data_IF_731734681282
#
_entry.id   IF_731734681282
#
_cell.length_a   1.000
_cell.length_b   1.000
_cell.length_c   1.000
_cell.angle_alpha   90.00
_cell.angle_beta   90.00
_cell.angle_gamma   90.00
#
_symmetry.space_group_name_H-M   'P 1'
#
loop_
_entity.id
_entity.type
_entity.pdbx_description
1 polymer ?
#
# COMPACT_ATOMS: atom_id res chain seq x y z
N UNK A 1 -1.39 -19.17 -1.56
CA UNK A 1 -2.38 -19.41 -0.60
C UNK A 1 -3.32 -20.89 -0.66
N UNK A 2 -3.72 -20.58 -2.09
CA UNK A 2 -4.09 -21.81 -2.48
C UNK A 2 -3.35 -22.89 -2.32
N UNK A 3 -1.78 -22.89 -2.77
CA UNK A 3 -1.34 -24.10 -3.20
C UNK A 3 -0.74 -24.50 -2.03
N UNK A 4 -1.12 -23.56 -0.63
CA UNK A 4 -0.08 -24.08 0.51
C UNK A 4 -1.67 -23.87 1.33
N UNK A 5 -1.83 -23.07 1.82
CA UNK A 5 -2.59 -22.75 2.87
C UNK A 5 -4.39 -23.29 2.60
N UNK A 6 -4.90 -23.35 1.88
CA UNK A 6 -5.88 -23.93 1.40
C UNK A 6 -6.11 -25.73 1.11
N UNK A 7 -4.77 -26.09 0.88
CA UNK A 7 -4.56 -27.27 0.25
C UNK A 7 -4.17 -27.78 1.55
N UNK A 8 -3.98 -27.40 2.81
CA UNK A 8 -4.09 -28.09 3.92
C UNK A 8 -5.01 -28.50 4.60
N UNK A 9 -5.08 -30.27 4.86
CA UNK A 9 -5.93 -30.75 4.95
C UNK A 9 -6.65 -30.61 6.86
N UNK A 10 -5.99 -29.97 7.69
CA UNK A 10 -6.23 -29.50 8.98
C UNK A 10 -6.74 -28.00 8.82
N UNK A 11 -6.18 -26.85 7.91
CA UNK A 11 -7.13 -25.78 7.71
C UNK A 11 -8.52 -26.57 6.38
N UNK A 12 -8.49 -26.91 5.37
CA UNK A 12 -9.77 -27.59 5.05
C UNK A 12 -10.95 -28.40 5.98
N UNK A 13 -10.55 -29.13 7.06
CA UNK A 13 -11.17 -29.58 8.12
C UNK A 13 -11.53 -28.61 9.23
N UNK A 14 -11.30 -27.63 9.23
CA UNK A 14 -11.62 -26.48 10.38
C UNK A 14 -13.23 -25.67 9.62
N UNK A 15 -12.29 -25.41 8.23
CA UNK A 15 -13.35 -24.33 7.67
C UNK A 15 -14.67 -25.05 7.01
N UNK A 16 -14.48 -26.35 6.64
CA UNK A 16 -16.30 -27.26 6.82
C UNK A 16 -16.58 -27.37 8.05
N UNK A 17 -16.63 -27.34 9.21
CA UNK A 17 -16.63 -27.54 10.32
C UNK A 17 -17.23 -26.05 11.28
N UNK A 18 -16.74 -24.79 10.68
CA UNK A 18 -17.14 -23.66 11.17
C UNK A 18 -17.71 -22.45 10.34
N UNK A 19 -17.60 -22.94 9.34
CA UNK A 19 -17.79 -22.28 7.81
C UNK A 19 -18.74 -22.33 6.73
N UNK A 20 -18.91 -21.49 6.37
CA UNK A 20 -20.06 -21.63 4.64
C UNK A 20 -18.78 -21.17 4.12
N UNK A 21 -18.24 -21.40 2.90
CA UNK A 21 -16.57 -20.69 2.21
C UNK A 21 -17.36 -20.86 0.74
N UNK A 22 -17.29 -19.67 0.06
CA UNK A 22 -17.66 -19.46 -1.13
C UNK A 22 -16.22 -18.65 -1.85
N UNK A 23 -15.88 -18.98 -3.06
CA UNK A 23 -14.45 -18.34 -3.84
C UNK A 23 -15.62 -17.45 -4.70
N UNK A 24 -15.23 -15.94 -4.88
CA UNK A 24 -15.49 -15.29 -5.55
C UNK A 24 -14.14 -14.74 -6.31
N UNK A 25 -14.52 -14.75 -7.65
CA UNK A 25 -13.17 -13.70 -8.68
C UNK A 25 -13.80 -12.21 -8.12
N UNK A 26 -13.00 -11.32 -8.11
CA UNK A 26 -13.41 -10.00 -7.23
C UNK A 26 -12.89 -9.42 -8.88
N UNK A 27 -12.74 -9.88 -9.82
CA UNK A 27 -12.67 -8.94 -11.05
C UNK A 27 -13.62 -9.31 -12.09
N UNK A 28 -14.94 -10.32 -11.70
CA UNK A 28 -15.72 -10.36 -12.63
C UNK A 28 -17.05 -11.20 -11.77
N UNK A 29 -17.91 -10.70 -12.55
CA UNK A 29 -19.56 -10.81 -11.95
C UNK A 29 -19.83 -10.21 -10.92
N UNK A 30 -20.35 -11.13 -10.00
CA UNK A 30 -20.60 -10.43 -8.49
C UNK A 30 -19.66 -9.80 -7.55
N UNK A 31 -18.62 -10.66 -8.04
CA UNK A 31 -17.66 -9.99 -7.68
C UNK A 31 -16.70 -8.83 -7.47
N UNK A 32 -17.20 -8.22 -8.36
CA UNK A 32 -16.73 -6.49 -8.69
C UNK A 32 -17.43 -5.98 -7.49
N UNK A 33 -18.64 -6.45 -7.37
CA UNK A 33 -19.87 -5.55 -6.63
C UNK A 33 -19.60 -6.08 -5.39
N UNK A 34 -19.15 -7.33 -4.99
CA UNK A 34 -18.15 -7.36 -3.37
C UNK A 34 -17.28 -7.21 -3.23
N UNK A 35 -16.03 -6.61 -4.16
CA UNK A 35 -15.09 -5.89 -3.87
C UNK A 35 -15.30 -4.92 -3.81
N UNK A 36 -16.69 -3.59 -4.24
CA UNK A 36 -16.61 -2.48 -3.78
C UNK A 36 -17.32 -2.36 -2.41
N UNK A 37 -17.91 -3.24 -2.36
CA UNK A 37 -19.26 -3.51 -1.17
C UNK A 37 -18.21 -3.35 0.61
N UNK A 38 -17.21 -4.40 0.43
CA UNK A 38 -16.24 -4.61 1.13
C UNK A 38 -15.31 -3.97 1.24
N UNK A 39 -14.51 -3.03 0.09
CA UNK A 39 -13.85 -2.65 -0.04
C UNK A 39 -12.64 -2.85 0.33
N UNK A 40 -12.17 -4.09 -0.78
CA UNK A 40 -11.11 -5.41 -0.80
C UNK A 40 -10.18 -4.31 -1.13
N UNK A 41 -8.98 -4.24 -0.07
CA UNK A 41 -7.86 -3.64 -0.75
C UNK A 41 -6.48 -4.10 -1.13
N UNK A 42 -6.86 -5.75 -2.05
CA UNK A 42 -6.14 -6.46 -2.71
C UNK A 42 -6.10 -7.89 -2.38
N UNK A 43 -5.21 -8.48 -2.72
CA UNK A 43 -5.99 -9.91 -3.37
C UNK A 43 -4.79 -10.92 -2.71
N UNK A 44 -4.79 -12.04 -1.78
CA UNK A 44 -5.69 -12.40 -1.31
C UNK A 44 -6.71 -11.62 -0.23
N UNK A 45 -7.62 -11.52 -0.14
CA UNK A 45 -8.40 -11.04 0.79
C UNK A 45 -9.64 -12.14 1.25
N UNK A 46 -9.80 -12.60 2.91
CA UNK A 46 -10.83 -13.24 3.23
C UNK A 46 -11.93 -12.20 4.32
N UNK A 47 -12.96 -12.41 3.88
CA UNK A 47 -13.70 -11.48 4.65
C UNK A 47 -14.76 -12.61 5.27
N UNK A 48 -14.90 -11.96 6.67
CA UNK A 48 -15.99 -13.34 7.19
C UNK A 48 -16.73 -12.56 7.45
N UNK A 49 -17.95 -13.01 7.22
CA UNK A 49 -19.52 -12.52 7.46
C UNK A 49 -20.62 -12.84 8.22
N UNK A 50 -21.45 -12.55 8.82
CA UNK A 50 -22.52 -12.88 9.06
C UNK A 50 -23.70 -13.69 8.48
N UNK A 51 -24.96 -13.45 8.67
CA UNK A 51 -25.85 -14.29 8.17
C UNK A 51 -26.57 -13.23 7.52
N UNK A 52 -26.34 -11.91 7.74
CA UNK A 52 -26.93 -10.72 7.15
C UNK A 52 -26.08 -10.16 5.79
N UNK A 53 -24.64 -10.97 5.55
CA UNK A 53 -23.83 -10.38 4.96
C UNK A 53 -22.96 -9.05 5.74
N UNK A 54 -22.58 -8.58 6.69
CA UNK A 54 -22.27 -8.07 7.75
C UNK A 54 -20.90 -7.98 8.22
N UNK A 55 -19.65 -7.55 7.79
CA UNK A 55 -18.28 -8.44 7.93
C UNK A 55 -18.09 -8.28 9.38
N UNK A 56 -17.94 -9.42 9.85
CA UNK A 56 -17.73 -9.33 11.41
C UNK A 56 -16.12 -9.47 11.73
N UNK A 57 -15.09 -9.87 10.46
CA UNK A 57 -13.15 -9.50 10.44
C UNK A 57 -13.13 -9.61 9.26
N UNK A 58 -11.80 -9.60 9.06
CA UNK A 58 -11.07 -9.80 7.70
C UNK A 58 -9.52 -10.42 7.93
N UNK A 59 -9.08 -10.95 6.96
CA UNK A 59 -7.90 -11.48 6.74
C UNK A 59 -6.93 -10.51 5.36
N UNK A 60 -6.40 -9.92 5.48
CA UNK A 60 -5.77 -9.27 4.18
C UNK A 60 -4.23 -10.04 3.76
N UNK A 61 -4.18 -10.65 2.38
CA UNK A 61 -2.98 -11.36 2.19
C UNK A 61 -2.69 -12.27 2.47
N UNK A 62 -1.49 -13.02 2.16
CA UNK A 62 -1.16 -14.65 2.79
C UNK A 62 -1.38 -14.86 3.69
N UNK A 63 -1.56 -15.66 4.78
CA UNK A 63 -0.94 -16.23 5.64
C UNK A 63 -0.40 -17.97 5.39
N UNK A 64 0.48 -18.40 6.26
CA UNK A 64 0.50 -19.75 5.80
C UNK A 64 -0.70 -20.60 7.10
N UNK A 65 -0.90 -21.95 6.64
CA UNK A 65 -1.72 -22.63 7.47
C UNK A 65 -2.26 -22.16 9.11
N UNK A 66 -0.75 -22.54 9.73
CA UNK A 66 -0.90 -22.23 11.05
C UNK A 66 -1.45 -20.57 11.40
N UNK A 67 -0.99 -19.91 11.01
CA UNK A 67 -1.41 -18.42 11.38
C UNK A 67 -2.99 -18.25 10.54
N UNK A 68 -3.19 -18.87 9.39
CA UNK A 68 -4.77 -19.05 8.99
C UNK A 68 -5.51 -19.57 10.20
N UNK A 69 -5.47 -20.53 10.64
CA UNK A 69 -5.90 -21.20 11.51
C UNK A 69 -6.60 -20.33 12.71
N UNK A 70 -5.24 -20.22 13.09
CA UNK A 70 -5.45 -19.20 14.94
C UNK A 70 -6.50 -18.61 14.65
N UNK A 71 -6.32 -17.45 13.42
CA UNK A 71 -7.27 -16.36 13.15
C UNK A 71 -8.61 -17.08 12.41
N UNK A 72 -8.65 -18.32 12.20
CA UNK A 72 -9.74 -18.50 11.53
C UNK A 72 -10.84 -18.58 13.10
N UNK A 73 -10.14 -19.52 14.07
CA UNK A 73 -10.38 -20.03 15.32
C UNK A 73 -10.91 -19.21 15.80
N UNK A 74 -10.23 -18.10 16.00
CA UNK A 74 -10.56 -16.48 16.84
C UNK A 74 -11.65 -15.81 16.33
N UNK A 75 -12.12 -15.79 14.65
CA UNK A 75 -13.55 -15.54 14.46
C UNK A 75 -14.26 -16.76 14.56
N UNK A 76 -14.44 -17.79 14.94
CA UNK A 76 -14.96 -18.67 15.15
C UNK A 76 -15.36 -18.73 16.42
N UNK A 77 -14.77 -18.11 17.43
CA UNK A 77 -15.62 -17.92 19.01
C UNK A 77 -15.45 -16.58 19.17
N UNK A 78 -15.82 -15.56 18.39
CA UNK A 78 -16.00 -13.82 18.05
C UNK A 78 -14.87 -13.30 19.09
N UNK A 79 -13.68 -13.58 18.73
CA UNK A 79 -12.50 -12.84 19.86
C UNK A 79 -11.67 -12.15 18.94
N UNK A 80 -11.61 -10.84 18.82
CA UNK A 80 -11.01 -10.04 18.67
C UNK A 80 -11.18 -9.60 17.15
N UNK A 81 -12.84 -10.17 17.06
CA UNK A 81 -13.20 -9.92 15.97
C UNK A 81 -13.92 -7.81 16.36
N UNK A 82 -14.85 -6.88 14.76
CA UNK A 82 -15.58 -5.88 15.66
C UNK A 82 -16.43 -6.53 16.50
N UNK A 83 -17.44 -6.93 16.17
CA UNK A 83 -18.50 -7.09 17.07
C UNK A 83 -18.24 -6.82 18.74
N UNK A 84 -17.42 -7.99 18.38
CA UNK A 84 -16.28 -8.24 20.27
C UNK A 84 -15.68 -7.10 20.54
N UNK A 85 -14.92 -6.25 20.07
CA UNK A 85 -14.51 -5.34 20.31
C UNK A 85 -15.15 -3.98 20.34
N UNK A 86 -16.18 -4.12 19.53
CA UNK A 86 -17.28 -2.57 19.64
C UNK A 86 -17.99 -3.24 21.74
N UNK A 87 -18.56 -4.34 21.38
CA UNK A 87 -19.27 -5.01 23.05
C UNK A 87 -18.08 -4.73 24.12
N UNK A 88 -16.86 -4.90 23.83
CA UNK A 88 -15.81 -4.38 24.75
C UNK A 88 -15.55 -3.23 25.01
N UNK A 89 -15.28 -2.36 24.30
CA UNK A 89 -15.06 -0.86 24.32
C UNK A 89 -16.88 -0.19 24.82
N UNK A 90 -17.98 -0.40 24.74
CA UNK A 90 -18.92 -0.68 25.63
C UNK A 90 -18.90 -1.05 26.72
N UNK A 91 -18.31 -1.83 27.48
CA UNK A 91 -18.04 -2.26 28.54
C UNK A 91 -17.23 -1.97 29.36
N UNK A 92 -16.11 -0.78 28.60
CA UNK A 92 -15.03 -0.78 29.33
C UNK A 92 -14.36 0.68 28.49
N UNK A 93 -15.31 1.72 28.67
CA UNK A 93 -14.86 2.90 27.54
C UNK A 93 -13.64 3.37 27.91
N UNK A 94 -13.01 3.03 29.02
CA UNK A 94 -11.83 4.26 29.52
C UNK A 94 -10.38 2.94 29.01
N UNK A 95 -10.62 1.97 28.54
CA UNK A 95 -9.85 1.42 27.79
C UNK A 95 -8.90 1.82 26.82
N UNK A 96 -8.12 2.41 26.63
CA UNK A 96 -7.74 2.86 25.34
C UNK A 96 -6.89 1.93 24.62
N UNK A 97 -6.69 0.47 24.84
CA UNK A 97 -6.28 -0.62 24.25
C UNK A 97 -7.50 -1.33 23.42
N UNK A 98 -8.24 -1.17 23.74
CA UNK A 98 -9.43 -1.41 23.81
C UNK A 98 -9.88 -0.92 22.42
N UNK A 99 -9.93 0.29 22.16
CA UNK A 99 -10.65 1.25 21.61
C UNK A 99 -9.34 1.45 20.34
N UNK A 100 -8.45 1.38 20.47
CA UNK A 100 -7.40 1.53 19.09
C UNK A 100 -6.85 -0.18 18.63
N UNK A 101 -7.56 -1.19 19.14
CA UNK A 101 -7.84 -2.54 18.39
C UNK A 101 -8.42 -1.87 17.55
N UNK A 102 -9.94 -1.58 17.69
CA UNK A 102 -11.29 -1.48 16.88
C UNK A 102 -11.29 -0.60 15.89
N UNK A 103 -10.24 0.65 16.39
CA UNK A 103 -9.98 1.64 15.46
C UNK A 103 -9.09 0.99 14.03
N UNK A 104 -8.36 0.50 14.49
CA UNK A 104 -7.31 -1.00 13.16
C UNK A 104 -8.30 -1.67 13.05
N UNK A 105 -9.29 -2.48 13.25
CA UNK A 105 -10.40 -3.04 12.36
C UNK A 105 -11.34 -1.82 11.32
N UNK A 106 -11.82 -1.18 11.83
CA UNK A 106 -12.32 -0.26 11.00
C UNK A 106 -10.95 0.83 9.69
N UNK A 107 -10.02 1.19 10.12
CA UNK A 107 -8.93 1.25 9.46
C UNK A 107 -8.42 0.44 7.86
N UNK A 108 -8.58 -0.97 8.81
CA UNK A 108 -8.09 -2.19 7.92
C UNK A 108 -9.47 -2.59 6.73
N UNK A 109 -10.71 -2.35 7.15
CA UNK A 109 -11.83 -2.11 6.84
C UNK A 109 -11.78 -0.99 5.49
N UNK A 110 -11.27 -0.27 4.95
CA UNK A 110 -11.56 1.37 4.82
C UNK A 110 -13.04 1.95 5.21
N UNK A 111 -13.15 1.76 6.73
CA UNK A 111 -14.51 1.98 7.16
C UNK A 111 -13.90 3.83 8.35
N UNK A 112 -13.82 4.77 7.05
CA UNK A 112 -12.68 5.55 7.54
C UNK A 112 -14.12 6.49 8.41
N UNK A 113 -14.68 6.36 8.46
CA UNK A 113 -16.09 7.54 9.49
C UNK A 113 -16.23 7.00 10.85
N UNK A 114 -16.15 5.41 11.16
CA UNK A 114 -16.08 4.94 12.45
C UNK A 114 -14.62 4.82 12.97
N UNK A 115 -13.82 4.29 11.66
CA UNK A 115 -12.30 4.81 12.60
C UNK A 115 -12.22 6.13 13.28
N UNK A 116 -12.85 6.99 12.05
CA UNK A 116 -12.40 8.43 13.15
C UNK A 116 -13.17 8.43 13.92
N UNK A 117 -14.36 8.12 13.99
CA UNK A 117 -15.48 8.41 15.23
C UNK A 117 -14.73 7.63 16.28
N UNK A 118 -13.13 6.38 16.40
CA UNK A 118 -13.05 5.66 17.23
C UNK A 118 -11.96 6.46 17.52
N UNK A 119 -11.13 6.97 16.69
CA UNK A 119 -9.98 8.00 17.32
C UNK A 119 -9.86 9.26 17.68
N UNK A 120 -12.01 10.19 17.59
CA UNK A 120 -11.85 11.24 18.40
C UNK A 120 -12.30 10.86 19.64
N UNK A 121 -12.85 9.35 20.36
CA UNK A 121 -12.59 9.13 21.58
C UNK A 121 -11.81 8.60 22.24
N UNK A 122 -10.73 8.34 21.56
CA UNK A 122 -9.28 8.63 21.85
C UNK A 122 -8.56 9.40 22.45
N UNK A 123 -8.70 10.15 21.56
CA UNK A 123 -8.41 11.63 21.60
C UNK A 123 -9.19 12.14 23.06
N UNK A 124 -10.31 12.10 23.43
CA UNK A 124 -11.03 12.90 24.41
C UNK A 124 -10.19 11.91 25.75
N UNK A 125 -10.37 10.29 25.38
CA UNK A 125 -9.69 9.68 26.82
C UNK A 125 -8.34 9.86 27.21
N UNK A 126 -7.42 10.66 26.04
CA UNK A 126 -6.01 11.67 26.47
C UNK A 126 -4.97 9.96 26.17
N UNK A 127 -5.65 8.93 25.96
CA UNK A 127 -4.84 7.44 26.09
C UNK A 127 -3.51 7.10 25.61
N UNK A 128 -3.99 8.05 24.75
CA UNK A 128 -2.60 7.80 23.11
C UNK A 128 -1.57 9.22 22.76
N UNK A 129 -0.55 8.92 22.33
CA UNK A 129 0.45 10.35 21.89
C UNK A 129 -0.02 10.56 21.23
N UNK A 130 -0.35 12.53 21.43
CA UNK A 130 -1.28 13.96 20.53
C UNK A 130 -0.76 13.72 19.43
N UNK A 131 0.63 13.77 18.95
CA UNK A 131 0.99 13.15 17.80
C UNK A 131 0.58 12.27 16.91
N UNK A 132 -0.21 10.98 17.77
CA UNK A 132 -0.36 9.77 16.87
C UNK A 132 -2.15 10.12 16.60
N UNK A 133 -2.62 11.04 17.60
CA UNK A 133 -4.28 11.05 17.69
C UNK A 133 -4.48 12.40 16.73
N UNK A 134 -4.07 13.32 16.04
CA UNK A 134 -3.39 14.05 15.30
C UNK A 134 -3.15 13.83 13.69
N UNK A 135 -2.41 13.15 13.78
CA UNK A 135 -2.22 12.24 12.24
C UNK A 135 -3.46 11.59 12.14
N UNK A 136 -3.94 10.52 13.09
CA UNK A 136 -5.01 9.56 12.56
C UNK A 136 -6.08 10.82 11.84
N UNK A 137 -6.34 11.22 12.78
CA UNK A 137 -7.87 11.87 12.55
C UNK A 137 -7.96 12.65 11.57
N UNK A 138 -6.13 13.48 11.05
CA UNK A 138 -6.15 14.11 10.23
C UNK A 138 -5.84 13.50 8.68
N UNK A 139 -5.55 12.43 8.90
CA UNK A 139 -5.73 11.44 7.74
C UNK A 139 -6.61 11.04 7.16
N UNK A 140 -7.42 10.35 8.55
CA UNK A 140 -8.53 10.02 7.92
C UNK A 140 -9.58 11.01 7.75
N UNK A 141 -9.94 12.06 7.77
CA UNK A 141 -10.75 12.99 7.58
C UNK A 141 -10.70 13.17 6.17
N UNK A 142 -9.14 13.91 5.48
CA UNK A 142 -8.40 14.01 4.15
C UNK A 142 -9.26 13.08 3.85
N UNK A 143 -9.26 11.88 3.53
CA UNK A 143 -9.71 10.34 2.97
C UNK A 143 -11.50 10.10 2.60
N UNK A 144 -12.23 11.04 4.01
CA UNK A 144 -13.45 11.04 3.97
C UNK A 144 -13.97 11.97 2.91
N UNK A 145 -13.50 13.25 2.95
CA UNK A 145 -13.07 14.40 2.36
C UNK A 145 -13.02 13.97 0.95
N UNK A 146 -12.43 13.18 0.45
CA UNK A 146 -11.54 12.82 -0.61
C UNK A 146 -10.56 14.43 -0.60
N UNK A 147 -9.85 15.35 0.20
CA UNK A 147 -9.40 16.28 -0.28
C UNK A 147 -8.00 16.31 0.76
N UNK A 148 -6.55 15.85 -0.58
CA UNK A 148 -5.26 15.88 0.16
C UNK A 148 -5.02 17.55 0.32
N UNK A 149 -5.45 18.70 0.12
CA UNK A 149 -5.00 19.64 0.75
C UNK A 149 -4.36 20.35 1.91
N UNK A 150 -5.90 19.74 3.23
CA UNK A 150 -5.05 19.64 4.33
C UNK A 150 -4.16 18.90 4.96
N UNK A 151 -3.19 18.23 4.23
CA UNK A 151 -2.67 16.75 4.31
C UNK A 151 -1.05 17.62 3.55
N UNK A 152 -1.55 18.55 2.72
CA UNK A 152 -0.23 19.52 1.81
C UNK A 152 0.47 20.41 2.73
N UNK A 153 -0.74 21.17 3.40
CA UNK A 153 -0.61 22.52 4.32
C UNK A 153 0.27 21.81 5.33
N UNK A 154 -0.43 20.71 6.52
CA UNK A 154 0.16 19.92 7.47
C UNK A 154 1.80 19.60 7.38
N UNK A 155 2.17 18.84 6.35
CA UNK A 155 3.56 18.76 6.01
C UNK A 155 4.48 19.79 5.78
N UNK A 156 3.57 21.11 5.47
CA UNK A 156 4.63 22.37 5.10
C UNK A 156 5.01 23.13 6.79
N UNK A 157 3.48 23.28 7.38
CA UNK A 157 3.27 23.52 8.43
C UNK A 157 4.35 23.22 9.75
N UNK A 158 4.48 21.73 9.58
CA UNK A 158 5.22 21.13 10.80
C UNK A 158 6.40 19.77 10.06
N UNK A 159 7.10 20.53 9.96
CA UNK A 159 8.40 19.79 8.80
C UNK A 159 9.00 18.70 10.01
N UNK A 160 9.02 18.64 11.24
CA UNK A 160 9.34 18.14 12.35
C UNK A 160 8.38 16.62 12.64
N UNK A 161 7.05 16.80 12.18
CA UNK A 161 5.83 15.54 13.00
C UNK A 161 6.63 13.92 13.12
N UNK A 162 6.20 13.27 13.45
CA UNK A 162 6.67 12.02 14.23
C UNK A 162 6.23 11.30 12.92
N UNK A 163 4.72 11.59 11.94
CA UNK A 163 4.27 10.86 11.19
C UNK A 163 3.83 11.21 9.99
N UNK A 164 5.18 11.99 9.44
CA UNK A 164 5.52 12.52 8.21
C UNK A 164 4.94 11.57 7.00
N UNK A 165 5.74 10.51 7.22
CA UNK A 165 5.36 9.41 6.05
C UNK A 165 4.62 9.21 6.18
N UNK A 166 3.63 8.76 6.43
CA UNK A 166 2.16 8.40 6.91
C UNK A 166 1.53 9.03 6.19
N UNK A 167 1.23 10.41 6.55
CA UNK A 167 0.68 11.95 5.82
C UNK A 167 1.14 11.82 4.53
N UNK A 168 2.39 11.73 4.22
CA UNK A 168 2.92 12.11 2.84
C UNK A 168 1.98 10.83 1.99
N UNK A 169 2.47 9.56 2.66
CA UNK A 169 1.55 8.58 2.01
C UNK A 169 0.12 8.46 1.76
N UNK A 170 -0.69 8.89 2.70
CA UNK A 170 -2.20 9.18 2.38
C UNK A 170 -2.53 10.42 1.64
N UNK A 171 -1.47 11.58 1.17
CA UNK A 171 -1.51 12.24 0.28
C UNK A 171 -1.71 11.90 -0.63
N UNK A 172 -0.38 11.23 -1.27
CA UNK A 172 -0.60 10.29 -2.43
C UNK A 172 -2.01 9.55 -2.60
N UNK A 173 -1.66 8.94 -1.93
CA UNK A 173 -2.82 7.97 -2.18
C UNK A 173 -4.45 8.40 -2.55
N UNK A 174 -4.24 9.91 -2.15
CA UNK A 174 -5.30 10.63 -2.50
C UNK A 174 -5.52 11.20 -3.85
N UNK A 175 -4.17 11.95 -4.12
CA UNK A 175 -4.17 12.62 -5.66
C UNK A 175 -3.81 11.09 -6.69
N UNK A 176 -3.34 9.93 -6.58
CA UNK A 176 -3.71 9.24 -7.49
C UNK A 176 -5.19 8.79 -7.99
N UNK A 177 -6.26 9.20 -6.72
CA UNK A 177 -7.62 8.70 -6.65
C UNK A 177 -8.18 10.26 -7.65
N UNK A 178 -7.78 10.84 -7.58
CA UNK A 178 -8.27 11.96 -8.22
C UNK A 178 -7.62 12.22 -9.76
N UNK A 179 -6.93 11.36 -10.18
CA UNK A 179 -6.28 11.54 -11.34
C UNK A 179 -5.73 12.64 -11.45
N UNK A 180 -4.59 13.04 -10.51
CA UNK A 180 -3.95 14.72 -10.28
C UNK A 180 -2.35 14.53 -10.61
N UNK A 181 -1.92 14.42 -12.15
CA UNK A 181 -0.62 14.09 -12.14
C UNK A 181 0.08 14.81 -11.52
N UNK A 182 0.54 16.24 -11.83
CA UNK A 182 1.45 16.88 -11.49
C UNK A 182 1.25 17.04 -10.47
N UNK A 183 0.32 17.23 -9.13
CA UNK A 183 0.03 17.84 -8.15
C UNK A 183 0.89 16.31 -7.04
N UNK A 184 0.72 15.05 -7.77
CA UNK A 184 0.91 14.16 -7.35
C UNK A 184 2.55 14.14 -7.32
N UNK A 185 2.94 14.39 -8.94
CA UNK A 185 4.57 14.54 -8.79
C UNK A 185 5.06 15.28 -8.27
N UNK A 186 4.59 16.44 -7.70
CA UNK A 186 5.40 17.74 -6.57
C UNK A 186 4.92 17.23 -5.55
N UNK A 187 3.95 16.20 -5.03
CA UNK A 187 4.08 16.27 -3.88
C UNK A 187 4.84 14.96 -3.18
N UNK A 188 5.06 13.85 -4.17
CA UNK A 188 6.13 12.93 -4.13
C UNK A 188 7.24 13.11 -4.07
N UNK A 189 7.86 14.22 -4.79
CA UNK A 189 9.20 15.25 -5.14
C UNK A 189 9.25 15.22 -3.33
N UNK A 190 8.73 16.56 -2.90
CA UNK A 190 8.75 16.80 -1.49
C UNK A 190 9.06 15.84 -0.65
N UNK A 191 8.32 14.50 -0.71
CA UNK A 191 8.59 13.21 0.20
C UNK A 191 9.48 12.57 0.49
N UNK A 192 10.55 12.73 -1.46
CA UNK A 192 11.69 11.97 -1.49
C UNK A 192 12.95 13.21 -1.03
N UNK A 193 12.48 14.36 -1.16
CA UNK A 193 13.59 15.22 -0.64
C UNK A 193 13.66 15.27 1.03
N UNK A 194 12.16 14.95 1.64
CA UNK A 194 12.08 15.07 3.18
C UNK A 194 12.61 13.46 3.56
N UNK A 195 12.47 12.63 2.79
CA UNK A 195 13.33 11.13 3.47
C UNK A 195 14.66 11.16 3.09
N UNK A 196 15.39 11.74 2.28
CA UNK A 196 17.11 12.29 1.30
C UNK A 196 16.97 13.36 3.45
N UNK A 197 16.84 14.26 3.85
CA UNK A 197 17.12 14.77 4.29
C UNK A 197 17.19 14.47 5.95
N UNK A 198 16.15 13.61 6.15
CA UNK A 198 15.97 12.41 7.30
C UNK A 198 17.41 11.23 7.09
N UNK A 199 18.71 11.00 6.12
CA UNK A 199 18.88 10.03 6.17
C UNK A 199 18.14 8.96 5.78
N UNK A 200 17.48 9.13 5.49
CA UNK A 200 16.32 8.03 4.79
C UNK A 200 15.98 7.63 3.25
N UNK A 201 16.53 8.44 2.56
CA UNK A 201 16.70 8.35 1.17
C UNK A 201 17.52 7.01 0.92
N UNK A 202 17.65 6.79 -0.40
CA UNK A 202 18.01 5.40 -0.60
C UNK A 202 17.22 4.64 -2.69
N UNK A 203 18.15 3.63 -2.66
CA UNK A 203 17.56 3.25 -4.15
C UNK A 203 16.30 2.75 -4.28
N UNK A 204 15.88 2.28 -3.46
CA UNK A 204 14.00 1.90 -3.19
C UNK A 204 13.13 2.71 -3.11
N UNK A 205 13.72 3.76 -2.73
CA UNK A 205 12.53 5.21 -2.81
C UNK A 205 12.75 6.03 -4.13
N UNK A 206 14.11 6.20 -4.45
CA UNK A 206 14.36 6.71 -5.76
C UNK A 206 13.86 5.81 -6.87
N UNK A 207 13.74 4.74 -6.92
CA UNK A 207 13.17 3.93 -7.75
C UNK A 207 12.09 3.75 -7.89
N UNK A 208 11.41 3.80 -7.01
CA UNK A 208 9.71 4.08 -6.93
C UNK A 208 9.41 5.43 -7.34
N UNK A 209 9.72 6.66 -6.98
CA UNK A 209 9.36 7.92 -7.16
C UNK A 209 9.78 7.78 -9.37
N UNK A 210 10.94 7.13 -9.40
CA UNK A 210 11.29 7.31 -10.92
C UNK A 210 10.21 6.60 -11.56
N UNK A 211 10.28 5.27 -11.47
CA UNK A 211 8.89 4.40 -11.91
C UNK A 211 7.79 5.46 -12.20
N UNK A 212 7.02 5.74 -10.65
CA UNK A 212 6.12 6.38 -10.57
C UNK A 212 6.55 7.64 -11.83
N UNK A 213 7.17 8.55 -11.60
CA UNK A 213 7.15 9.95 -12.73
C UNK A 213 6.88 9.63 -14.40
N UNK A 214 7.68 7.82 -14.36
CA UNK A 214 7.42 7.62 -15.72
C UNK A 214 5.87 7.19 -16.58
N UNK A 215 5.36 6.40 -15.39
CA UNK A 215 3.81 6.75 -15.58
C UNK A 215 3.53 7.81 -15.68
N UNK A 216 3.16 8.67 -15.17
CA UNK A 216 3.01 10.16 -15.09
C UNK A 216 3.30 11.25 -16.07
N UNK A 217 4.40 11.11 -16.34
CA UNK A 217 5.32 11.85 -17.09
C UNK A 217 5.76 13.38 -16.70
N UNK A 218 5.89 13.15 -15.32
CA UNK A 218 5.95 14.43 -14.60
C UNK A 218 7.61 14.11 -14.32
N UNK A 219 8.46 15.29 -13.89
CA UNK A 219 9.69 15.65 -12.59
C UNK A 219 11.14 14.51 -13.50
N UNK A 220 10.69 13.93 -14.96
CA UNK A 220 11.67 12.95 -15.78
C UNK A 220 12.95 13.48 -15.58
N UNK A 221 13.29 14.70 -15.60
CA UNK A 221 14.93 15.30 -15.25
C UNK A 221 15.47 14.24 -13.86
N UNK A 222 14.53 14.77 -12.91
CA UNK A 222 14.73 14.77 -11.20
C UNK A 222 14.25 13.22 -11.38
N UNK A 223 13.58 12.81 -11.81
CA UNK A 223 13.75 11.15 -12.12
C UNK A 223 15.05 10.23 -12.05
N UNK A 224 15.97 10.72 -13.38
CA UNK A 224 16.67 10.11 -13.98
C UNK A 224 17.89 10.57 -13.12
N UNK A 225 18.41 11.54 -11.99
CA UNK A 225 19.03 12.05 -11.36
C UNK A 225 19.17 11.20 -10.12
N UNK A 226 17.92 11.00 -9.55
CA UNK A 226 17.55 9.86 -8.29
C UNK A 226 17.64 8.57 -8.53
N UNK A 227 17.24 7.99 -10.11
CA UNK A 227 17.80 6.44 -10.42
C UNK A 227 19.35 6.26 -10.50
N UNK A 228 19.77 7.22 -11.55
CA UNK A 228 21.43 6.91 -11.65
C UNK A 228 21.98 6.93 -10.45
N UNK A 229 21.55 7.60 -9.01
CA UNK A 229 22.35 7.32 -7.73
C UNK A 229 22.16 6.17 -7.46
N UNK A 230 20.70 5.56 -7.38
CA UNK A 230 20.26 4.08 -7.03
C UNK A 230 21.32 3.41 -7.36
N UNK A 231 21.44 3.34 -8.98
CA UNK A 231 22.11 2.24 -9.79
C UNK A 231 23.62 2.26 -9.26
N UNK A 232 24.24 3.31 -8.97
CA UNK A 232 25.82 3.57 -8.49
C UNK A 232 25.86 3.03 -7.04
N UNK A 233 24.77 3.11 -6.17
CA UNK A 233 24.47 2.54 -5.15
C UNK A 233 24.47 1.21 -4.86
N UNK A 234 24.19 0.63 -5.90
CA UNK A 234 23.17 -0.94 -6.26
C UNK A 234 24.55 -1.86 -6.88
N UNK A 235 25.74 -1.39 -7.46
CA UNK A 235 26.88 -1.94 -8.19
C UNK A 235 27.19 -3.30 -7.63
N UNK A 236 27.31 -3.53 -6.21
CA UNK A 236 27.34 -4.65 -5.72
C UNK A 236 26.46 -5.61 -5.46
N UNK A 237 24.92 -5.33 -5.76
CA UNK A 237 23.79 -5.93 -5.23
C UNK A 237 23.58 -7.05 -6.10
N UNK A 238 23.15 -7.93 -6.01
CA UNK A 238 22.58 -9.15 -7.00
C UNK A 238 22.40 -8.29 -8.34
N UNK A 239 22.73 -9.73 -9.17
CA UNK A 239 22.50 -8.69 -10.51
C UNK A 239 20.82 -8.85 -11.12
N UNK A 240 20.14 -9.27 -10.40
CA UNK A 240 18.48 -9.54 -10.91
C UNK A 240 18.20 -7.67 -10.12
N UNK A 241 18.66 -7.49 -8.60
CA UNK A 241 18.03 -6.36 -8.22
C UNK A 241 18.51 -5.05 -8.99
N UNK A 242 19.77 -5.11 -9.32
CA UNK A 242 20.77 -3.98 -10.46
C UNK A 242 19.86 -4.03 -11.53
N UNK A 243 19.33 -4.93 -12.60
CA UNK A 243 19.00 -5.09 -13.35
C UNK A 243 17.43 -4.46 -13.27
N UNK A 244 16.91 -4.53 -12.15
CA UNK A 244 15.33 -3.64 -11.98
C UNK A 244 15.00 -2.35 -11.88
N UNK A 245 16.43 -1.97 -11.16
CA UNK A 245 16.96 -0.49 -11.08
C UNK A 245 17.15 0.38 -12.32
N UNK A 246 17.95 -0.63 -12.89
CA UNK A 246 18.35 -0.04 -14.71
C UNK A 246 17.25 -0.11 -15.39
N UNK A 247 16.62 -0.83 -15.40
CA UNK A 247 15.10 -1.06 -16.16
C UNK A 247 14.56 0.53 -15.82
N UNK A 248 14.42 0.88 -14.70
CA UNK A 248 13.45 2.10 -14.17
C UNK A 248 14.25 3.45 -15.33
N UNK A 249 15.53 3.31 -15.01
CA UNK A 249 16.81 4.12 -15.18
C UNK A 249 16.63 4.32 -17.08
N UNK A 250 16.42 3.09 -17.85
CA UNK A 250 15.92 2.90 -19.51
C UNK A 250 14.90 3.73 -19.00
N UNK A 251 13.66 3.40 -19.21
CA UNK A 251 12.39 3.83 -19.32
C UNK A 251 12.56 5.34 -18.97
N UNK A 252 12.82 6.35 -18.09
CA UNK A 252 13.10 7.14 -17.73
C UNK A 252 13.77 8.09 -18.92
N UNK A 253 15.31 7.32 -19.14
CA UNK A 253 15.80 8.13 -20.45
C UNK A 253 15.08 7.72 -21.61
N UNK A 254 14.37 6.82 -21.80
CA UNK A 254 13.62 6.77 -23.13
C UNK A 254 12.47 7.84 -23.37
N UNK A 255 11.61 8.18 -21.93
CA UNK A 255 10.72 8.90 -21.65
C UNK A 255 11.45 10.43 -21.79
N UNK A 256 12.58 10.83 -21.92
CA UNK A 256 12.92 11.79 -22.28
C UNK A 256 13.62 11.86 -23.95
N UNK A 257 13.56 10.90 -24.28
CA UNK A 257 14.15 11.20 -26.27
C UNK A 257 15.32 10.48 -26.13
N UNK A 258 15.87 10.15 -24.85
CA UNK A 258 17.32 9.67 -25.03
C UNK A 258 17.37 8.10 -25.43
N UNK A 259 16.53 7.54 -26.47
CA UNK A 259 16.75 6.54 -26.77
C UNK A 259 17.69 5.85 -26.92
N UNK A 260 19.18 6.48 -27.63
CA UNK A 260 20.52 5.63 -27.47
C UNK A 260 20.90 5.05 -26.45
N UNK A 261 21.34 5.99 -24.88
CA UNK A 261 21.24 5.54 -23.83
C UNK A 261 20.56 4.86 -23.03
N UNK A 262 18.80 5.26 -23.18
CA UNK A 262 18.08 4.03 -22.91
C UNK A 262 18.44 2.57 -23.23
N UNK A 263 18.74 2.57 -24.53
CA UNK A 263 19.25 1.11 -25.30
C UNK A 263 20.78 0.88 -24.29
N UNK A 264 21.53 1.47 -24.55
CA UNK A 264 22.95 1.07 -24.31
C UNK A 264 22.31 1.21 -22.44
N UNK A 265 21.52 1.27 -22.04
CA UNK A 265 21.21 0.56 -20.25
C UNK A 265 20.19 -0.99 -20.50
N UNK A 266 19.58 -0.99 -21.57
CA UNK A 266 19.06 -2.67 -21.50
C UNK A 266 19.71 -3.33 -22.11
N UNK A 267 21.01 -3.06 -23.18
CA UNK A 267 21.99 -4.26 -23.08
C UNK A 267 22.47 -4.44 -21.91
N UNK A 268 22.72 -3.76 -20.77
CA UNK A 268 23.36 -4.08 -19.42
C UNK A 268 22.63 -5.08 -18.65
N UNK A 269 20.95 -4.47 -18.74
CA UNK A 269 20.15 -5.84 -18.47
C UNK A 269 20.23 -6.62 -18.96
N UNK A 270 20.64 -7.00 -19.97
CA UNK A 270 20.60 -8.34 -20.75
C UNK A 270 21.32 -8.39 -20.18
N UNK A 271 22.46 -8.19 -20.41
CA UNK A 271 23.91 -8.64 -19.61
C UNK A 271 23.56 -9.43 -18.10
N UNK A 272 23.32 -8.84 -17.53
CA UNK A 272 23.02 -8.88 -15.95
C UNK A 272 21.77 -10.48 -15.66
N UNK A 273 21.17 -10.02 -16.94
CA UNK A 273 20.26 -11.36 -16.76
C UNK A 273 19.58 -12.06 -18.02
N UNK A 274 20.35 -12.75 -18.69
CA UNK A 274 20.22 -13.11 -20.56
C UNK A 274 19.42 -14.00 -20.62
N UNK A 275 19.10 -14.61 -19.69
CA UNK A 275 17.88 -15.55 -19.59
C UNK A 275 16.37 -15.14 -19.20
N UNK A 276 16.45 -13.96 -19.06
CA UNK A 276 14.84 -13.50 -18.88
C UNK A 276 14.45 -12.77 -20.12
N UNK A 277 13.50 -12.91 -20.57
CA UNK A 277 13.08 -12.69 -21.77
C UNK A 277 12.43 -10.91 -21.65
N UNK A 278 12.03 -10.34 -20.59
CA UNK A 278 11.30 -8.96 -20.52
C UNK A 278 12.55 -8.21 -21.11
N UNK A 279 14.12 -8.29 -20.72
CA UNK A 279 14.90 -6.83 -20.89
C UNK A 279 14.57 -6.90 -22.86
N UNK A 280 15.05 -8.21 -23.29
CA UNK A 280 14.88 -8.26 -24.88
C UNK A 280 13.47 -7.64 -25.13
N UNK A 281 12.12 -7.93 -24.71
CA UNK A 281 11.22 -7.14 -25.47
C UNK A 281 11.14 -5.87 -24.77
N UNK A 282 11.84 -5.48 -23.43
CA UNK A 282 11.47 -3.76 -23.30
C UNK A 282 12.56 -3.04 -24.06
N UNK A 283 13.93 -3.62 -24.57
CA UNK A 283 15.05 -3.19 -25.67
C UNK A 283 13.86 -3.28 -26.98
N UNK A 284 13.03 -3.66 -27.54
CA UNK A 284 12.10 -3.67 -28.80
C UNK A 284 11.71 -2.98 -28.61
N UNK A 285 10.78 -2.89 -27.96
CA UNK A 285 9.69 -1.62 -27.36
C UNK A 285 10.69 -0.11 -27.56
N UNK A 286 11.58 -0.05 -27.19
CA UNK A 286 12.41 1.49 -27.03
C UNK A 286 12.46 1.53 -29.02
N UNK A 287 13.50 0.77 -29.48
CA UNK A 287 13.54 0.60 -30.71
C UNK A 287 12.01 1.10 -31.76
N UNK A 288 10.89 0.11 -31.17
CA UNK A 288 9.73 0.29 -32.05
C UNK A 288 9.28 1.71 -32.10
N UNK A 289 9.29 3.30 -31.47
CA UNK A 289 9.49 3.96 -31.19
C UNK A 289 10.34 4.97 -31.79
N UNK A 290 11.46 4.44 -32.43
CA UNK A 290 12.20 5.25 -33.06
C UNK A 290 12.02 5.27 -34.40
N UNK A 291 10.70 4.98 -34.95
CA UNK A 291 10.09 4.92 -36.14
C UNK A 291 9.27 6.29 -36.79
#
# INVERSE_FOLDING_TARGET
>A
MDADTFSDPKVQQFMRDHFVVTRVNAEKGEGVDLKERYSVPGYPTMIFVDTQGREIDRLIGYRPPDAFLAKADSVSRNLGTVPFLEQAVAQDPNDGALWKRLAAKYEERGDYQRAHHVWESLAELGSQPQDLVEYKLLTLQARLDHDPAPLVRFVHDHPDHAYLPDIYNAGLSLFRRQDAPEEEGKFFLSFVNYMEKQGKGGPGLWNSFAWRMTEIEQNLPVALDKITRAVDLMQNSEPKDRAQVMDTQAEVLWKLGRTAEALDVMEKCIALQPDDPYYQKQKEKFLGKAS
#
